data_IF_074789177228
#
_entry.id   IF_074789177228
#
_cell.length_a   1.000
_cell.length_b   1.000
_cell.length_c   1.000
_cell.angle_alpha   90.00
_cell.angle_beta   90.00
_cell.angle_gamma   90.00
#
_symmetry.space_group_name_H-M   'P 1'
#
loop_
_entity.id
_entity.type
_entity.pdbx_description
1 polymer ?
#
# COMPACT_ATOMS: atom_id res chain seq x y z
N UNK A 1 9.75 -29.06 -26.84
CA UNK A 1 9.09 -28.58 -27.82
C UNK A 1 8.41 -27.40 -27.26
N UNK A 2 8.25 -26.37 -28.74
CA UNK A 2 7.67 -25.06 -28.32
C UNK A 2 6.24 -25.62 -28.81
N UNK A 3 5.47 -25.30 -27.95
CA UNK A 3 3.71 -25.19 -28.46
C UNK A 3 3.88 -24.11 -29.38
N UNK A 4 3.14 -24.62 -30.67
CA UNK A 4 2.94 -23.97 -32.08
C UNK A 4 2.17 -22.44 -31.48
N UNK A 5 2.21 -21.33 -31.47
CA UNK A 5 1.37 -20.12 -31.25
C UNK A 5 1.18 -19.92 -29.57
N UNK A 6 2.33 -20.24 -28.97
CA UNK A 6 1.97 -19.96 -27.56
C UNK A 6 3.36 -18.77 -27.74
N UNK A 7 3.02 -17.31 -27.01
CA UNK A 7 4.26 -16.40 -26.76
C UNK A 7 4.56 -16.55 -25.28
N UNK A 8 5.94 -16.46 -24.89
CA UNK A 8 5.96 -16.59 -23.28
C UNK A 8 7.65 -15.77 -23.72
N UNK A 9 7.62 -15.57 -22.54
CA UNK A 9 8.56 -14.30 -21.94
C UNK A 9 9.25 -13.39 -22.55
N UNK A 10 7.97 -11.92 -23.16
CA UNK A 10 7.80 -11.03 -23.64
C UNK A 10 8.16 -9.73 -22.78
N UNK A 11 7.57 -10.12 -21.18
CA UNK A 11 7.96 -9.29 -20.41
C UNK A 11 6.97 -7.66 -20.42
N UNK A 12 6.92 -6.53 -19.81
CA UNK A 12 6.01 -5.41 -19.85
C UNK A 12 6.36 -4.68 -20.89
N UNK A 13 5.08 -4.03 -21.72
CA UNK A 13 5.27 -3.23 -22.47
C UNK A 13 6.61 -2.24 -22.18
N UNK A 14 7.18 -1.46 -23.46
CA UNK A 14 8.17 -0.47 -23.24
C UNK A 14 7.93 0.71 -22.46
N UNK A 15 8.31 1.16 -21.60
CA UNK A 15 7.24 2.63 -20.77
C UNK A 15 7.77 3.83 -21.53
N UNK A 16 8.71 3.89 -22.80
CA UNK A 16 8.50 5.06 -23.41
C UNK A 16 7.43 5.27 -24.42
N UNK A 17 7.14 4.22 -25.16
CA UNK A 17 6.27 4.19 -25.91
C UNK A 17 4.98 4.51 -25.16
N UNK A 18 4.41 4.68 -24.06
CA UNK A 18 3.51 5.33 -23.20
C UNK A 18 3.55 6.77 -22.70
N UNK A 19 4.63 6.97 -22.83
CA UNK A 19 4.68 8.73 -22.55
C UNK A 19 3.85 9.87 -23.21
N UNK A 20 3.69 10.50 -22.74
CA UNK A 20 3.05 11.98 -22.92
C UNK A 20 4.14 12.63 -23.90
N UNK A 21 3.99 13.18 -24.96
CA UNK A 21 4.56 13.39 -26.11
C UNK A 21 5.55 14.84 -25.34
N UNK A 22 5.19 15.39 -24.66
CA UNK A 22 5.73 16.68 -23.93
C UNK A 22 7.33 15.98 -23.25
N UNK A 23 6.84 14.67 -22.61
CA UNK A 23 7.00 14.27 -21.45
C UNK A 23 8.39 13.49 -22.46
N UNK A 24 8.24 12.79 -23.24
CA UNK A 24 8.49 11.83 -24.48
C UNK A 24 10.22 12.65 -24.69
N UNK A 25 9.49 13.90 -24.86
CA UNK A 25 10.79 15.16 -25.68
C UNK A 25 11.86 15.65 -24.83
N UNK A 26 11.04 15.69 -23.11
CA UNK A 26 11.72 16.15 -22.50
C UNK A 26 12.73 15.31 -21.43
N UNK A 27 12.47 14.43 -21.89
CA UNK A 27 12.86 12.74 -20.74
C UNK A 27 14.61 13.15 -20.33
N UNK A 28 14.36 13.19 -19.12
CA UNK A 28 15.97 13.88 -18.71
C UNK A 28 16.27 14.92 -18.37
N UNK A 29 15.65 16.15 -19.30
CA UNK A 29 15.97 17.56 -19.73
C UNK A 29 15.09 18.61 -18.67
N UNK A 30 14.59 17.89 -17.59
CA UNK A 30 14.05 18.80 -16.69
C UNK A 30 14.44 19.73 -15.97
N UNK A 31 14.45 20.96 -15.91
CA UNK A 31 14.63 22.46 -15.14
C UNK A 31 14.41 21.99 -13.90
N UNK A 32 12.69 22.42 -13.47
CA UNK A 32 13.02 22.37 -12.39
C UNK A 32 10.96 21.68 -12.22
N UNK A 33 10.88 21.79 -10.85
CA UNK A 33 9.33 21.56 -10.29
C UNK A 33 8.50 22.64 -9.56
N UNK A 34 7.37 22.87 -9.25
CA UNK A 34 7.14 23.63 -8.39
C UNK A 34 5.46 22.68 -8.10
N UNK A 35 5.28 22.46 -6.84
CA UNK A 35 3.86 22.78 -6.58
C UNK A 35 3.00 24.35 -6.07
N UNK A 36 2.00 24.08 -7.32
CA UNK A 36 1.24 25.59 -7.42
C UNK A 36 0.12 25.47 -6.46
N UNK A 37 -0.59 24.16 -6.05
CA UNK A 37 -1.69 24.08 -5.08
C UNK A 37 -1.55 22.63 -4.81
N UNK A 38 -2.47 21.99 -4.02
CA UNK A 38 -2.54 21.00 -3.47
C UNK A 38 -2.75 20.06 -4.49
N UNK A 39 -1.99 18.72 -4.81
CA UNK A 39 -2.33 18.01 -5.98
C UNK A 39 -1.91 18.33 -7.38
N UNK A 40 -1.19 19.70 -7.72
CA UNK A 40 -0.71 19.89 -8.78
C UNK A 40 0.47 20.66 -8.47
N UNK A 41 1.17 19.89 -9.62
CA UNK A 41 2.64 20.49 -9.69
C UNK A 41 2.98 20.78 -10.86
N UNK A 42 3.69 21.76 -11.25
CA UNK A 42 4.31 22.43 -12.47
C UNK A 42 5.68 21.85 -12.88
N UNK A 43 5.85 21.09 -13.88
CA UNK A 43 7.06 21.00 -14.40
C UNK A 43 7.77 21.83 -15.31
N UNK A 44 8.82 22.16 -14.92
CA UNK A 44 9.54 23.05 -16.33
C UNK A 44 10.83 22.15 -16.87
N UNK A 45 10.80 22.08 -18.21
CA UNK A 45 11.76 21.74 -18.99
C UNK A 45 12.85 22.50 -19.27
N UNK A 46 14.24 22.25 -19.67
CA UNK A 46 15.39 23.34 -19.83
C UNK A 46 14.81 23.74 -20.87
N UNK A 47 14.09 23.08 -22.23
CA UNK A 47 13.31 23.93 -23.81
C UNK A 47 12.71 24.61 -23.10
N UNK A 48 11.93 25.26 -21.93
CA UNK A 48 11.10 25.94 -21.70
C UNK A 48 9.56 25.33 -21.97
N UNK A 49 9.54 23.93 -22.27
CA UNK A 49 7.99 23.19 -22.14
C UNK A 49 7.67 23.06 -20.85
N UNK A 50 6.24 23.25 -20.70
CA UNK A 50 5.81 23.53 -19.05
C UNK A 50 4.67 22.08 -19.47
N UNK A 51 4.50 21.53 -18.41
CA UNK A 51 3.38 20.25 -18.26
C UNK A 51 3.09 20.72 -16.61
N UNK A 52 1.75 20.07 -16.79
CA UNK A 52 1.12 19.86 -15.07
C UNK A 52 1.01 18.60 -15.34
N UNK A 53 0.96 18.51 -13.78
CA UNK A 53 0.89 17.15 -12.95
C UNK A 53 -0.22 17.17 -12.10
N UNK A 54 -1.32 16.47 -12.10
CA UNK A 54 -2.58 16.85 -11.52
C UNK A 54 -3.01 15.43 -10.69
N UNK A 55 -2.72 15.20 -9.38
CA UNK A 55 -2.65 13.80 -8.86
C UNK A 55 -3.84 14.02 -7.62
N UNK A 56 -4.52 12.90 -8.28
CA UNK A 56 -5.55 12.20 -7.29
C UNK A 56 -5.62 10.80 -6.62
N UNK A 57 -6.20 11.37 -5.03
CA UNK A 57 -6.43 9.84 -4.52
C UNK A 57 -7.32 8.99 -5.04
N UNK A 58 -6.94 7.51 -4.65
CA UNK A 58 -7.83 6.24 -5.36
C UNK A 58 -7.30 5.55 -4.05
N UNK A 59 -8.57 4.38 -4.21
CA UNK A 59 -8.62 3.35 -2.94
C UNK A 59 -7.81 2.20 -3.42
N UNK A 60 -7.10 2.21 -4.54
CA UNK A 60 -6.43 1.18 -5.15
C UNK A 60 -6.83 -0.19 -5.92
N UNK A 61 -7.85 -0.67 -5.03
CA UNK A 61 -8.70 -1.50 -5.06
C UNK A 61 -9.75 -1.03 -5.94
N UNK A 62 -10.19 -1.54 -7.74
CA UNK A 62 -10.84 -0.84 -8.41
C UNK A 62 -11.78 -1.24 -9.20
N UNK A 63 -12.90 -1.38 -9.80
CA UNK A 63 -13.71 -1.70 -10.84
C UNK A 63 -12.79 -1.25 -12.27
N UNK A 64 -13.41 -2.24 -12.94
CA UNK A 64 -12.78 -1.95 -14.67
C UNK A 64 -13.64 -1.03 -14.93
N UNK A 65 -14.77 -0.67 -14.59
CA UNK A 65 -15.39 0.89 -14.83
C UNK A 65 -15.49 1.93 -14.33
N UNK A 66 -14.42 1.95 -13.13
CA UNK A 66 -13.86 3.27 -12.50
C UNK A 66 -12.63 3.17 -13.58
N UNK A 67 -11.80 2.32 -13.82
CA UNK A 67 -10.54 2.96 -14.92
C UNK A 67 -10.85 3.18 -16.36
N UNK A 68 -11.50 3.06 -16.81
CA UNK A 68 -12.63 3.69 -17.84
C UNK A 68 -13.29 4.68 -18.05
N UNK A 69 -13.74 5.16 -17.08
CA UNK A 69 -14.50 6.51 -16.49
C UNK A 69 -12.83 7.48 -16.53
N UNK A 70 -11.79 6.65 -15.79
CA UNK A 70 -10.34 7.73 -16.35
C UNK A 70 -9.81 7.70 -17.28
N UNK A 71 -10.05 6.46 -18.01
CA UNK A 71 -9.47 6.83 -19.17
C UNK A 71 -10.34 7.91 -20.22
N UNK A 72 -11.46 8.11 -19.98
CA UNK A 72 -12.25 9.21 -21.13
C UNK A 72 -12.30 10.62 -20.22
N UNK A 73 -11.95 10.92 -18.97
CA UNK A 73 -10.77 11.99 -18.57
C UNK A 73 -9.67 12.35 -18.81
N UNK A 74 -8.57 11.52 -19.11
CA UNK A 74 -7.90 11.48 -19.47
C UNK A 74 -7.66 11.63 -21.59
N UNK A 75 -8.52 11.44 -22.02
CA UNK A 75 -8.94 11.46 -23.73
C UNK A 75 -8.83 12.91 -23.77
N UNK A 76 -9.97 13.62 -22.66
CA UNK A 76 -10.14 14.87 -22.86
C UNK A 76 -9.65 16.18 -22.02
N UNK A 77 -8.62 15.62 -21.24
CA UNK A 77 -7.79 16.71 -20.81
C UNK A 77 -5.95 16.43 -21.19
N UNK A 78 -6.32 15.21 -21.07
CA UNK A 78 -4.84 14.94 -20.90
C UNK A 78 -4.21 13.85 -21.96
N UNK A 79 -4.84 14.29 -23.29
CA UNK A 79 -4.31 13.42 -24.65
C UNK A 79 -4.35 12.18 -24.38
N UNK A 80 -5.27 11.22 -24.07
CA UNK A 80 -5.03 9.78 -23.38
C UNK A 80 -4.08 9.39 -22.79
N UNK A 81 -3.33 9.97 -22.27
CA UNK A 81 -2.13 9.60 -21.20
C UNK A 81 -2.78 9.92 -20.03
N UNK A 82 -2.12 8.67 -18.71
CA UNK A 82 -2.54 8.97 -17.41
C UNK A 82 -1.60 8.29 -17.12
N UNK A 83 -0.93 8.33 -15.64
CA UNK A 83 0.01 7.27 -15.06
C UNK A 83 -0.59 6.95 -13.35
N UNK A 84 0.11 5.77 -12.80
CA UNK A 84 -0.42 5.82 -11.39
C UNK A 84 1.35 5.82 -11.01
N UNK A 85 1.23 6.46 -9.49
CA UNK A 85 2.47 6.72 -8.52
C UNK A 85 2.35 5.21 -7.81
N UNK A 86 3.46 5.50 -7.13
CA UNK A 86 4.28 4.40 -5.70
C UNK A 86 3.44 4.19 -5.13
N UNK A 87 2.13 5.12 -4.70
CA UNK A 87 1.42 5.06 -3.10
C UNK A 87 0.04 5.00 -4.28
N UNK A 88 0.15 4.27 -5.38
CA UNK A 88 -1.69 4.38 -5.52
C UNK A 88 -2.36 5.28 -6.10
N UNK A 89 -2.12 6.61 -6.00
CA UNK A 89 -2.44 7.83 -6.89
C UNK A 89 -2.73 7.53 -8.25
N UNK A 90 -4.03 8.25 -8.81
CA UNK A 90 -3.67 8.42 -10.07
C UNK A 90 -2.99 10.40 -10.65
N UNK A 91 -2.78 9.95 -11.58
CA UNK A 91 -2.05 11.71 -11.88
C UNK A 91 -2.37 11.93 -13.54
N UNK A 92 -2.64 12.80 -14.39
CA UNK A 92 -3.17 13.18 -15.65
C UNK A 92 -2.27 14.31 -15.93
N UNK A 93 -1.71 14.70 -17.23
CA UNK A 93 -0.78 14.93 -17.56
C UNK A 93 -1.71 16.54 -18.53
N UNK A 94 -1.33 17.60 -17.79
CA UNK A 94 -2.26 18.71 -18.84
C UNK A 94 -0.94 20.22 -19.24
N UNK A 95 -0.82 20.30 -20.20
CA UNK A 95 -0.21 21.49 -20.86
C UNK A 95 -0.55 23.37 -21.12
N UNK A 96 -2.07 22.76 -20.92
CA UNK A 96 -3.00 23.89 -20.53
C UNK A 96 -3.30 24.26 -19.37
N UNK A 97 -3.09 25.05 -18.86
CA UNK A 97 -3.42 25.48 -17.32
C UNK A 97 -4.65 26.05 -16.91
N UNK A 98 -5.08 26.60 -17.99
CA UNK A 98 -6.93 26.61 -17.57
C UNK A 98 -7.62 25.54 -18.02
N UNK A 99 -7.14 24.43 -18.13
CA UNK A 99 -8.19 23.36 -17.86
C UNK A 99 -7.55 22.56 -16.60
N UNK A 100 -7.26 22.72 -15.75
CA UNK A 100 -7.01 21.82 -14.46
C UNK A 100 -7.90 22.05 -13.22
N UNK A 101 -8.89 23.44 -13.40
CA UNK A 101 -9.96 23.23 -12.26
C UNK A 101 -11.16 22.18 -12.89
N UNK A 102 -11.53 22.31 -14.04
CA UNK A 102 -11.97 21.49 -15.23
C UNK A 102 -12.05 19.86 -14.57
N UNK A 103 -10.59 19.38 -14.82
CA UNK A 103 -10.23 18.14 -14.45
C UNK A 103 -10.34 17.90 -13.30
N UNK A 104 -10.14 19.00 -12.40
CA UNK A 104 -10.38 18.39 -11.09
C UNK A 104 -12.17 18.31 -10.44
N UNK A 105 -12.48 18.93 -11.10
CA UNK A 105 -14.18 18.93 -10.72
C UNK A 105 -14.68 17.47 -11.13
N UNK A 106 -13.91 17.52 -12.73
CA UNK A 106 -14.85 15.97 -13.23
C UNK A 106 -14.46 14.71 -12.54
N UNK A 107 -13.19 14.98 -12.18
CA UNK A 107 -12.74 13.59 -11.92
C UNK A 107 -13.34 13.26 -10.15
N UNK A 108 -13.78 14.54 -9.31
CA UNK A 108 -14.19 14.58 -8.51
C UNK A 108 -15.66 14.50 -8.51
N UNK A 109 -16.62 14.74 -9.72
CA UNK A 109 -18.03 14.39 -9.81
C UNK A 109 -18.21 12.64 -10.60
N UNK A 110 -17.24 12.49 -11.41
CA UNK A 110 -17.47 10.80 -11.90
C UNK A 110 -17.11 10.17 -11.02
N UNK A 111 -15.67 10.09 -10.56
CA UNK A 111 -15.29 9.51 -9.84
C UNK A 111 -15.20 9.50 -8.20
N UNK A 112 -15.50 10.44 -7.75
CA UNK A 112 -15.34 10.91 -6.35
C UNK A 112 -13.79 10.89 -5.56
N UNK A 113 -12.74 11.42 -6.70
CA UNK A 113 -11.31 11.48 -6.17
C UNK A 113 -10.78 12.53 -5.72
N UNK A 114 -10.58 12.51 -4.25
CA UNK A 114 -9.80 13.95 -3.88
C UNK A 114 -8.45 14.57 -5.11
N UNK A 115 -8.48 15.33 -5.56
CA UNK A 115 -6.94 16.27 -5.58
C UNK A 115 -5.91 16.68 -4.49
N UNK A 116 -4.96 16.59 -4.35
CA UNK A 116 -3.90 16.47 -3.46
C UNK A 116 -2.94 15.22 -3.38
N UNK A 117 -2.56 15.26 -2.09
CA UNK A 117 -1.44 14.18 -1.68
C UNK A 117 0.26 14.71 -2.51
N UNK A 118 -0.01 16.28 -2.38
CA UNK A 118 1.48 16.49 -2.90
C UNK A 118 2.42 17.39 -1.77
N UNK A 119 3.50 17.46 -2.23
CA UNK A 119 4.53 18.37 -0.82
C UNK A 119 5.69 19.11 -1.91
N UNK A 120 5.96 20.10 -1.16
CA UNK A 120 6.46 21.24 -1.77
C UNK A 120 7.81 21.09 -0.40
N UNK A 121 8.95 20.31 -0.96
CA UNK A 121 10.13 20.46 0.10
C UNK A 121 10.54 21.62 0.37
N UNK A 122 10.52 22.82 -0.82
CA UNK A 122 11.98 23.97 -1.10
C UNK A 122 10.60 25.06 0.10
N UNK A 123 9.38 24.90 0.02
CA UNK A 123 8.53 25.90 0.50
C UNK A 123 8.26 25.32 2.36
N UNK A 124 8.53 24.07 2.49
CA UNK A 124 8.28 23.36 3.71
C UNK A 124 7.00 23.10 3.66
N UNK A 125 6.26 22.53 2.68
CA UNK A 125 4.56 22.50 2.23
C UNK A 125 4.29 21.05 2.23
N UNK A 126 3.58 20.50 2.82
CA UNK A 126 3.55 19.05 3.45
C UNK A 126 2.09 18.30 3.25
N UNK A 127 1.60 17.61 1.99
CA UNK A 127 0.45 16.96 2.43
C UNK A 127 0.57 15.81 2.61
N UNK A 128 -0.29 14.77 3.22
CA UNK A 128 -0.63 12.97 3.38
C UNK A 128 -0.39 12.46 1.81
N UNK A 129 -0.09 11.64 1.51
CA UNK A 129 -0.27 11.18 0.38
C UNK A 129 -0.64 9.21 0.98
N UNK A 130 -2.25 9.06 0.48
CA UNK A 130 -2.33 7.65 0.03
C UNK A 130 -1.51 6.32 0.75
N UNK A 131 -2.64 5.36 1.33
CA UNK A 131 -2.08 4.57 1.87
C UNK A 131 -1.33 3.45 1.22
N UNK A 132 -0.06 2.95 1.37
CA UNK A 132 0.31 1.75 0.44
C UNK A 132 -0.39 0.17 1.65
N UNK A 133 -1.07 -0.36 0.85
CA UNK A 133 -1.54 -1.64 2.05
C UNK A 133 -1.98 -3.01 1.28
N UNK A 134 -2.44 -3.91 1.47
CA UNK A 134 -2.48 -5.17 0.92
C UNK A 134 -3.71 -5.55 0.84
N UNK A 135 -3.64 -6.93 0.74
CA UNK A 135 -5.18 -7.65 0.71
C UNK A 135 -6.07 -7.49 1.55
N UNK A 136 -5.68 -7.76 2.58
CA UNK A 136 -6.85 -7.79 4.05
C UNK A 136 -7.77 -9.14 3.40
N UNK A 137 -8.77 -9.48 4.03
CA UNK A 137 -9.86 -10.34 3.61
C UNK A 137 -10.23 -10.43 2.50
N UNK A 138 -10.14 -9.35 1.26
CA UNK A 138 -10.75 -9.54 -0.11
C UNK A 138 -9.76 -10.45 -0.33
N UNK A 139 -9.04 -11.34 -0.25
CA UNK A 139 -8.03 -12.10 -1.24
C UNK A 139 -7.03 -12.99 -0.43
N UNK A 140 -6.33 -12.55 0.47
CA UNK A 140 -5.45 -13.46 1.46
C UNK A 140 -5.84 -14.43 2.46
N UNK A 141 -5.32 -15.68 1.91
CA UNK A 141 -5.61 -16.39 3.38
C UNK A 141 -4.91 -16.43 4.23
N UNK A 142 -3.96 -15.56 4.70
CA UNK A 142 -2.76 -15.36 5.97
C UNK A 142 -3.15 -13.79 6.44
N UNK A 143 -4.42 -13.65 6.60
CA UNK A 143 -4.81 -12.25 6.95
C UNK A 143 -4.98 -11.93 8.75
N UNK A 144 -4.27 -11.36 9.83
CA UNK A 144 -5.04 -10.73 10.97
C UNK A 144 -5.82 -9.89 10.67
N UNK A 145 -5.83 -9.24 10.08
CA UNK A 145 -6.87 -7.99 9.63
C UNK A 145 -7.41 -7.92 8.60
N UNK A 146 -8.53 -6.74 7.85
CA UNK A 146 -8.78 -6.50 6.77
C UNK A 146 -7.83 -5.16 6.25
N UNK A 147 -7.36 -4.72 4.99
CA UNK A 147 -6.22 -3.47 4.56
C UNK A 147 -7.71 -2.71 4.34
N UNK A 148 -8.42 -2.78 3.32
CA UNK A 148 -8.96 -1.62 2.70
C UNK A 148 -9.74 -1.11 3.27
N UNK A 149 -10.71 -1.89 4.16
CA UNK A 149 -11.90 -1.19 5.06
C UNK A 149 -10.67 -0.02 6.73
N UNK A 150 -9.69 -0.52 7.17
CA UNK A 150 -9.12 -0.05 7.44
C UNK A 150 -8.14 1.07 6.95
N UNK A 151 -8.05 1.64 5.77
CA UNK A 151 -7.25 2.38 5.02
C UNK A 151 -8.90 3.83 4.61
N UNK A 152 -9.48 3.22 4.27
CA UNK A 152 -11.08 3.89 4.14
C UNK A 152 -11.00 4.70 5.47
N UNK A 153 -11.00 3.97 6.57
CA UNK A 153 -11.34 4.35 7.70
C UNK A 153 -10.51 5.47 8.62
N UNK A 154 -9.19 5.62 7.96
CA UNK A 154 -7.93 6.34 8.33
C UNK A 154 -8.08 7.60 7.62
N UNK A 155 -8.50 6.90 6.24
CA UNK A 155 -8.09 8.09 4.93
C UNK A 155 -9.28 8.95 5.12
N UNK A 156 -10.55 8.62 5.48
CA UNK A 156 -11.93 9.39 5.84
C UNK A 156 -11.08 10.39 7.05
N UNK A 157 -10.65 9.90 8.49
CA UNK A 157 -10.26 10.61 9.24
C UNK A 157 -8.62 11.81 9.24
N UNK A 158 -8.46 11.16 7.95
CA UNK A 158 -7.20 11.84 7.79
C UNK A 158 -7.17 12.91 6.75
N UNK A 159 -8.52 13.01 5.67
CA UNK A 159 -8.43 13.58 4.63
C UNK A 159 -8.05 14.99 4.25
N UNK A 160 -8.60 16.06 4.99
CA UNK A 160 -7.99 17.33 5.44
C UNK A 160 -6.38 17.25 4.95
N UNK A 161 -5.55 16.52 5.49
CA UNK A 161 -3.99 16.59 5.57
C UNK A 161 -3.72 15.83 4.29
N UNK A 162 -4.84 15.14 3.39
CA UNK A 162 -4.55 15.20 2.19
C UNK A 162 -4.69 15.90 1.04
N UNK A 163 -5.92 16.65 1.04
CA UNK A 163 -6.13 18.09 -0.08
C UNK A 163 -5.78 19.28 0.50
N UNK A 164 -4.35 19.21 1.25
CA UNK A 164 -4.14 20.42 1.92
C UNK A 164 -2.65 20.00 2.43
N UNK A 165 -2.07 21.41 2.73
CA UNK A 165 -0.43 21.21 3.07
C UNK A 165 0.18 21.05 4.79
N UNK A 166 -0.62 20.54 5.13
CA UNK A 166 -0.66 20.83 7.34
C UNK A 166 -0.14 20.50 7.99
N UNK A 167 1.29 19.37 6.97
CA UNK A 167 2.03 18.38 7.99
C UNK A 167 3.31 19.22 7.76
N UNK A 168 3.72 19.02 9.19
CA UNK A 168 5.53 19.95 9.60
C UNK A 168 6.29 19.37 8.47
N UNK A 169 6.38 18.24 7.82
CA UNK A 169 7.28 16.90 7.15
C UNK A 169 6.31 15.86 6.17
N UNK A 170 6.89 15.28 5.07
CA UNK A 170 6.37 14.30 4.74
C UNK A 170 5.91 13.11 5.52
N UNK A 171 4.74 12.40 5.63
CA UNK A 171 4.38 11.31 6.59
C UNK A 171 4.15 10.56 5.41
N UNK A 172 4.72 9.24 5.78
CA UNK A 172 3.97 7.87 4.93
C UNK A 172 3.29 7.07 5.89
N UNK A 173 2.39 6.69 5.60
CA UNK A 173 1.64 5.70 6.21
C UNK A 173 1.50 4.83 5.04
N UNK A 174 1.51 3.40 6.05
CA UNK A 174 1.42 1.92 5.30
C UNK A 174 0.88 1.18 6.14
N UNK A 175 0.35 0.08 5.21
CA UNK A 175 -0.51 -1.55 6.14
C UNK A 175 -0.34 -2.48 5.54
N UNK A 176 0.31 -3.61 6.61
CA UNK A 176 0.01 -5.30 6.32
C UNK A 176 -0.61 -5.84 6.86
N UNK A 177 -1.50 -6.84 6.49
CA UNK A 177 -2.20 -7.66 6.89
C UNK A 177 -2.14 -8.69 7.35
N UNK A 178 -0.48 -8.89 7.87
CA UNK A 178 -0.29 -9.77 8.20
C UNK A 178 1.45 -9.65 8.73
N UNK A 179 2.25 -10.24 9.73
CA UNK A 179 3.44 -9.91 9.76
C UNK A 179 4.17 -10.75 8.39
N UNK A 180 3.67 -11.01 7.37
CA UNK A 180 4.61 -11.20 6.25
C UNK A 180 4.70 -9.70 6.03
N UNK A 181 4.42 -8.54 6.19
CA UNK A 181 4.59 -7.35 5.87
C UNK A 181 4.95 -6.80 4.21
N UNK A 182 3.95 -7.49 3.60
CA UNK A 182 4.31 -7.23 2.17
C UNK A 182 3.67 -5.52 2.30
N UNK A 183 4.42 -5.08 1.07
CA UNK A 183 4.74 -3.46 0.93
C UNK A 183 5.27 -2.79 2.08
N UNK A 184 5.27 -1.46 2.69
CA UNK A 184 5.89 -0.68 3.34
C UNK A 184 5.88 -0.72 4.38
N UNK A 185 5.45 -1.38 5.27
CA UNK A 185 5.08 -1.09 6.90
C UNK A 185 6.19 -1.01 8.07
N UNK A 186 7.51 -1.50 7.43
CA UNK A 186 9.20 -1.69 7.94
C UNK A 186 10.01 -0.62 7.83
N UNK A 187 9.42 0.31 7.03
CA UNK A 187 10.12 1.29 6.32
C UNK A 187 9.03 2.98 6.39
N UNK A 188 7.98 2.99 7.27
CA UNK A 188 6.95 4.13 6.82
C UNK A 188 7.00 4.81 8.41
N UNK A 189 6.60 5.91 8.37
CA UNK A 189 6.51 7.27 9.62
C UNK A 189 5.54 6.42 10.44
N UNK A 190 4.48 6.24 10.09
CA UNK A 190 3.40 5.28 10.72
C UNK A 190 3.12 3.92 10.15
N UNK A 191 2.62 2.67 10.92
CA UNK A 191 2.55 1.46 9.75
C UNK A 191 1.87 0.78 10.76
N UNK A 192 0.73 -0.22 10.22
CA UNK A 192 -0.13 -0.61 10.89
C UNK A 192 0.48 -2.47 10.28
N UNK A 193 0.33 -3.15 11.32
CA UNK A 193 0.85 -4.46 10.87
C UNK A 193 -0.47 -5.37 11.81
N UNK A 194 -1.10 -6.48 10.79
CA UNK A 194 -2.41 -7.47 11.39
C UNK A 194 -1.15 -8.21 12.35
N UNK A 195 -1.67 -8.59 13.62
CA UNK A 195 -0.74 -9.61 14.44
C UNK A 195 -2.18 -10.64 14.74
N UNK A 196 -1.69 -11.78 14.62
CA UNK A 196 -1.97 -12.87 15.70
C UNK A 196 -1.74 -12.81 17.46
N UNK A 197 -2.31 -13.46 17.96
CA UNK A 197 -2.17 -13.35 19.65
C UNK A 197 -2.49 -15.03 19.81
N UNK A 198 -2.84 -16.16 19.03
CA UNK A 198 -2.92 -17.19 19.41
C UNK A 198 -2.68 -18.42 18.42
N UNK A 199 -1.63 -19.39 19.45
CA UNK A 199 -0.65 -20.43 19.03
C UNK A 199 -1.53 -20.86 17.08
N UNK A 200 -0.90 -21.69 16.95
CA UNK A 200 -1.77 -22.70 15.19
C UNK A 200 -2.45 -23.77 16.14
N UNK A 201 -3.68 -23.92 15.51
CA UNK A 201 -4.00 -25.51 15.73
C UNK A 201 -4.26 -26.65 14.88
N UNK A 202 -2.84 -27.60 15.47
CA UNK A 202 -3.08 -28.36 14.14
C UNK A 202 -3.73 -29.25 13.81
N UNK A 203 -4.27 -29.23 12.80
CA UNK A 203 -5.36 -30.04 12.64
C UNK A 203 -4.38 -31.24 11.33
N UNK A 204 -4.48 -32.58 12.63
CA UNK A 204 -3.67 -33.90 12.43
C UNK A 204 -4.25 -34.32 11.03
N UNK A 205 -5.39 -34.16 10.18
CA UNK A 205 -5.59 -35.02 9.05
C UNK A 205 -5.05 -34.06 7.63
N UNK A 206 -5.22 -32.94 7.86
CA UNK A 206 -4.77 -31.67 6.97
C UNK A 206 -3.38 -31.80 7.02
N UNK A 207 -2.75 -31.99 8.15
CA UNK A 207 -0.78 -31.95 8.13
C UNK A 207 -0.48 -33.49 7.49
N UNK A 208 -1.22 -34.42 7.84
CA UNK A 208 -0.75 -35.47 6.77
C UNK A 208 -0.66 -35.95 5.60
N UNK A 209 -1.93 -35.27 4.83
CA UNK A 209 -2.39 -35.27 3.42
C UNK A 209 -1.83 -34.11 2.90
N UNK A 210 -1.43 -32.91 3.15
CA UNK A 210 -1.23 -32.21 2.33
C UNK A 210 -0.25 -30.86 2.81
N UNK A 211 0.87 -31.04 3.87
CA UNK A 211 2.03 -30.78 4.36
C UNK A 211 3.05 -31.26 4.01
N UNK A 212 4.03 -30.90 3.99
CA UNK A 212 5.66 -31.39 3.74
C UNK A 212 6.01 -30.62 5.68
N UNK A 213 6.06 -31.71 6.31
CA UNK A 213 6.76 -31.81 8.12
C UNK A 213 7.96 -30.97 8.15
N UNK A 214 9.09 -31.28 7.29
CA UNK A 214 10.20 -30.60 7.81
C UNK A 214 10.31 -29.00 7.66
N UNK A 215 9.11 -28.91 6.21
CA UNK A 215 9.15 -27.11 5.81
C UNK A 215 8.59 -26.53 6.67
N UNK A 216 7.61 -27.02 7.21
CA UNK A 216 6.80 -26.49 8.51
C UNK A 216 7.07 -26.33 9.52
N UNK A 217 7.92 -27.23 9.95
CA UNK A 217 8.69 -27.28 11.30
C UNK A 217 9.91 -25.66 10.86
N UNK A 218 10.48 -25.92 10.10
CA UNK A 218 11.79 -25.28 9.89
C UNK A 218 11.26 -23.72 9.35
N UNK A 219 9.60 -23.77 9.08
CA UNK A 219 9.46 -22.03 9.11
C UNK A 219 9.31 -21.66 10.45
N UNK A 220 9.56 -22.01 11.43
CA UNK A 220 9.52 -21.70 12.99
C UNK A 220 10.34 -20.69 13.24
N UNK A 221 10.43 -19.06 13.43
CA UNK A 221 11.39 -18.45 13.91
C UNK A 221 12.25 -18.94 15.16
N UNK A 222 10.97 -19.09 16.13
CA UNK A 222 11.66 -19.44 17.39
C UNK A 222 11.19 -20.82 18.06
N UNK A 223 11.50 -21.92 17.11
CA UNK A 223 11.76 -23.34 17.08
C UNK A 223 10.46 -23.84 18.26
N UNK A 224 9.11 -23.52 17.84
CA UNK A 224 8.40 -24.00 18.72
C UNK A 224 7.60 -25.30 18.37
N UNK A 225 7.95 -25.57 17.19
CA UNK A 225 7.19 -26.46 16.16
C UNK A 225 7.97 -27.55 16.64
N UNK A 226 7.87 -28.57 17.28
CA UNK A 226 8.43 -30.14 17.10
C UNK A 226 7.64 -31.44 16.50
N UNK A 227 8.36 -32.25 15.23
CA UNK A 227 7.39 -33.01 14.42
C UNK A 227 7.54 -34.66 14.83
N UNK A 228 6.28 -34.70 14.99
CA UNK A 228 5.36 -36.24 15.76
C UNK A 228 5.47 -37.14 14.44
N UNK A 229 7.22 -37.58 14.02
CA UNK A 229 6.97 -38.58 13.05
C UNK A 229 6.38 -39.91 13.20
N UNK A 230 5.90 -40.09 14.32
CA UNK A 230 5.01 -41.59 14.74
C UNK A 230 3.43 -41.35 14.30
N UNK A 231 3.33 -39.96 14.80
CA UNK A 231 1.68 -39.39 14.55
C UNK A 231 1.56 -39.03 13.32
N UNK A 232 2.94 -38.68 12.72
CA UNK A 232 2.84 -37.92 11.03
C UNK A 232 1.94 -36.53 11.07
N UNK A 233 2.49 -35.94 12.51
CA UNK A 233 1.93 -34.29 12.61
C UNK A 233 3.19 -33.73 13.36
N UNK A 234 2.55 -32.40 13.95
CA UNK A 234 3.50 -31.33 14.49
C UNK A 234 2.90 -31.45 16.17
N UNK A 235 3.60 -31.09 16.74
CA UNK A 235 3.42 -30.40 18.57
C UNK A 235 3.80 -28.98 18.38
N UNK A 236 3.07 -28.06 18.99
CA UNK A 236 3.64 -26.71 19.44
C UNK A 236 4.21 -26.67 20.41
N UNK A 237 5.26 -25.74 20.59
CA UNK A 237 5.09 -25.35 22.19
C UNK A 237 5.11 -23.85 21.97
N UNK A 238 3.86 -23.63 22.86
CA UNK A 238 3.07 -22.58 22.90
C UNK A 238 3.46 -21.52 23.65
N UNK A 239 4.81 -21.55 24.84
CA UNK A 239 5.45 -20.69 25.78
C UNK A 239 6.47 -20.27 24.44
N UNK A 240 6.91 -20.63 23.66
CA UNK A 240 7.54 -20.36 22.68
C UNK A 240 7.34 -19.92 20.84
N UNK A 241 5.87 -20.29 21.00
CA UNK A 241 5.35 -19.49 19.48
C UNK A 241 4.50 -18.03 20.13
N UNK A 242 4.96 -17.06 19.01
CA UNK A 242 5.16 -15.58 18.44
C UNK A 242 3.67 -15.58 17.78
N UNK A 243 2.70 -16.33 17.47
CA UNK A 243 1.80 -16.70 16.78
C UNK A 243 1.57 -15.80 15.01
N UNK A 244 3.87 -15.81 14.62
CA UNK A 244 3.63 -15.06 13.16
C UNK A 244 2.90 -16.03 12.13
N UNK A 245 2.40 -16.71 12.49
CA UNK A 245 1.55 -17.52 11.08
C UNK A 245 2.54 -18.25 10.20
N UNK A 246 3.90 -17.90 10.17
CA UNK A 246 4.56 -18.23 8.74
C UNK A 246 4.78 -19.88 8.55
N UNK A 247 4.20 -21.05 9.69
CA UNK A 247 3.44 -22.13 9.64
C UNK A 247 2.35 -22.69 8.84
N UNK A 248 1.51 -22.07 9.30
CA UNK A 248 0.33 -21.73 8.35
C UNK A 248 0.71 -21.44 6.58
N UNK A 249 1.33 -20.34 6.55
CA UNK A 249 1.85 -20.34 4.83
C UNK A 249 2.59 -21.33 4.51
N UNK A 250 3.40 -22.41 5.37
CA UNK A 250 3.73 -23.52 4.99
C UNK A 250 2.74 -24.94 4.49
N UNK A 251 1.57 -24.49 5.65
CA UNK A 251 0.84 -25.99 5.91
C UNK A 251 -0.65 -25.38 6.42
N UNK A 252 -1.46 -25.90 5.40
CA UNK A 252 -2.94 -25.10 5.25
C UNK A 252 -3.31 -25.93 7.07
N UNK A 253 -2.88 -27.15 7.25
CA UNK A 253 -2.99 -27.86 8.66
C UNK A 253 -2.74 -26.76 9.91
N UNK A 254 -1.92 -25.76 9.85
CA UNK A 254 -1.64 -24.92 11.00
C UNK A 254 -2.55 -23.97 11.23
N UNK A 255 -3.77 -24.21 11.22
CA UNK A 255 -4.76 -22.75 11.00
C UNK A 255 -4.68 -21.67 12.48
N UNK A 256 -4.81 -20.18 12.87
CA UNK A 256 -4.69 -19.55 13.98
C UNK A 256 -5.27 -18.20 13.82
N UNK A 257 -6.22 -18.78 12.93
CA UNK A 257 -7.03 -17.29 13.29
C UNK A 257 -8.52 -17.56 14.45
N UNK A 258 -8.47 -16.36 15.02
CA UNK A 258 -9.05 -16.09 15.75
C UNK A 258 -9.61 -14.43 15.96
N UNK A 259 -10.86 -13.81 15.74
CA UNK A 259 -11.70 -12.73 15.29
C UNK A 259 -11.61 -12.17 16.68
N UNK A 260 -11.43 -12.97 17.87
CA UNK A 260 -11.25 -11.72 19.54
C UNK A 260 -9.92 -11.09 19.45
N UNK A 261 -8.78 -12.53 19.18
CA UNK A 261 -7.57 -12.06 19.90
C UNK A 261 -6.20 -11.55 18.51
N UNK A 262 -7.02 -11.99 17.17
CA UNK A 262 -6.41 -10.42 16.04
C UNK A 262 -6.52 -9.26 16.08
N UNK A 263 -6.04 -8.61 15.61
CA UNK A 263 -6.06 -6.95 15.92
C UNK A 263 -4.53 -6.64 14.96
N UNK A 264 -4.17 -5.29 15.03
CA UNK A 264 -3.57 -4.86 14.39
C UNK A 264 -2.13 -4.14 15.30
N UNK A 265 -0.66 -4.25 15.35
CA UNK A 265 0.50 -2.95 16.24
C UNK A 265 0.19 -2.53 15.31
N UNK A 266 0.98 -0.87 15.89
CA UNK A 266 0.90 0.14 15.42
C UNK A 266 2.59 0.61 15.45
N UNK A 267 3.38 0.94 14.46
CA UNK A 267 5.17 1.45 14.32
C UNK A 267 4.87 2.61 13.58
N UNK A 268 6.23 3.35 14.23
CA UNK A 268 6.76 4.53 13.74
C UNK A 268 7.86 5.33 13.30
N UNK A 269 8.56 5.93 13.00
CA UNK A 269 9.80 6.35 13.06
C UNK A 269 10.39 5.96 11.96
N UNK A 270 9.82 5.35 10.78
CA UNK A 270 10.48 4.28 9.64
C UNK A 270 10.57 5.37 8.39
N UNK A 271 11.72 5.27 7.90
CA UNK A 271 11.55 5.79 6.45
C UNK A 271 12.36 5.25 5.31
N UNK A 272 12.59 5.57 4.35
CA UNK A 272 13.47 5.12 3.05
C UNK A 272 14.24 5.96 2.32
N UNK A 273 14.21 7.57 2.44
CA UNK A 273 14.85 8.41 1.98
C UNK A 273 16.14 8.51 2.94
N UNK A 274 17.50 8.86 2.65
CA UNK A 274 18.17 9.77 2.75
C UNK A 274 18.38 11.03 2.99
N UNK A 275 17.36 11.83 2.73
CA UNK A 275 17.33 13.10 3.16
C UNK A 275 17.69 13.45 4.39
N UNK A 276 18.85 13.91 4.93
CA UNK A 276 19.69 14.27 6.11
C UNK A 276 20.00 13.48 7.20
N UNK A 277 19.03 12.26 7.00
CA UNK A 277 19.57 11.01 7.84
C UNK A 277 19.31 9.59 7.19
N UNK A 278 20.05 8.75 7.57
CA UNK A 278 19.72 7.29 7.43
C UNK A 278 18.75 6.87 6.95
N UNK A 279 18.19 5.83 6.16
CA UNK A 279 16.97 4.96 6.21
C UNK A 279 16.90 4.43 7.34
N UNK A 280 15.56 4.04 8.02
CA UNK A 280 15.28 3.52 9.32
C UNK A 280 14.28 3.15 9.23
N UNK A 281 14.11 1.40 10.14
CA UNK A 281 12.77 0.88 10.19
C UNK A 281 11.93 1.60 11.42
N UNK A 282 10.56 1.17 10.80
CA UNK A 282 9.25 1.72 11.75
C UNK A 282 9.61 0.54 13.11
N UNK A 283 9.54 1.61 14.01
CA UNK A 283 9.38 0.60 15.75
C UNK A 283 8.12 0.63 16.47
N UNK A 284 7.75 -0.14 16.65
CA UNK A 284 6.44 -0.74 17.35
C UNK A 284 6.27 0.19 18.91
N UNK A 285 5.08 0.91 19.01
CA UNK A 285 4.51 1.40 19.77
C UNK A 285 3.55 1.80 20.54
N UNK A 286 2.83 0.92 19.51
CA UNK A 286 1.06 0.06 19.86
C UNK A 286 1.46 -1.52 19.75
N UNK A 287 1.36 -1.87 20.79
CA UNK A 287 1.80 -3.81 20.49
C UNK A 287 0.30 -4.27 20.22
N UNK A 288 -0.85 -4.02 20.59
CA UNK A 288 -2.35 -4.09 19.95
C UNK A 288 -3.62 -3.34 20.80
N UNK A 289 -3.83 -2.88 19.39
CA UNK A 289 -5.29 -2.95 19.38
C UNK A 289 -6.64 -3.90 18.58
N UNK A 290 -7.76 -3.96 18.91
CA UNK A 290 -8.30 -5.13 18.37
C UNK A 290 -9.33 -4.52 17.14
N UNK A 291 -9.91 -5.61 16.19
CA UNK A 291 -10.70 -5.47 14.97
C UNK A 291 -11.56 -4.92 15.88
N UNK A 292 -12.19 -3.65 15.14
CA UNK A 292 -13.53 -3.51 14.64
C UNK A 292 -14.14 -3.38 13.96
N UNK A 293 -14.62 -3.85 12.68
CA UNK A 293 -15.06 -3.47 11.71
C UNK A 293 -16.42 -2.82 12.41
N UNK A 294 -16.79 -1.98 11.50
CA UNK A 294 -16.57 -1.75 9.47
C UNK A 294 -15.11 -0.38 10.12
N UNK A 295 -14.81 -0.15 10.89
CA UNK A 295 -14.54 1.29 11.33
C UNK A 295 -13.67 1.74 11.94
N UNK A 296 -13.03 0.43 13.23
CA UNK A 296 -11.71 0.71 13.69
C UNK A 296 -11.12 2.07 14.21
N UNK A 297 -12.48 2.38 15.70
CA UNK A 297 -12.62 3.63 15.86
C UNK A 297 -10.91 3.75 16.44
N UNK A 298 -10.61 2.87 17.53
CA UNK A 298 -9.60 2.81 18.47
C UNK A 298 -8.18 2.78 17.51
N UNK A 299 -8.23 2.28 16.81
CA UNK A 299 -6.60 2.12 15.76
C UNK A 299 -6.99 3.61 15.09
N UNK A 300 -8.03 3.91 14.41
CA UNK A 300 -7.99 5.07 14.11
C UNK A 300 -7.51 6.65 15.00
N UNK A 301 -8.15 6.44 15.90
CA UNK A 301 -7.73 7.22 16.87
C UNK A 301 -5.96 7.37 17.29
N UNK A 302 -5.66 6.40 17.58
CA UNK A 302 -4.35 6.18 17.67
C UNK A 302 -3.28 6.60 16.58
N UNK A 303 -3.62 6.51 15.27
CA UNK A 303 -2.83 6.85 14.02
C UNK A 303 -2.93 8.35 14.25
N UNK A 304 -4.40 8.75 14.47
CA UNK A 304 -4.42 10.30 14.55
C UNK A 304 -4.00 11.13 15.43
N UNK A 305 -3.72 10.77 16.65
CA UNK A 305 -2.98 11.00 17.68
C UNK A 305 -1.34 11.08 17.72
N UNK A 306 -1.13 10.24 16.89
CA UNK A 306 0.88 10.13 16.45
C UNK A 306 0.89 11.31 15.28
N UNK A 307 -0.35 11.53 14.04
CA UNK A 307 0.18 12.34 13.63
C UNK A 307 0.09 13.88 13.96
#
# INVERSE_FOLDING_TARGET
>A
MVVEGVKTDFGPPYFRDLLHPVIAKNYGKWKYHEVVKPGVIKRVAESGDVIYVVRFGTPRLLSIYTVRELCDIADKYSDGYLRWTSRNNVEFFVTDESKIDDLINEVQERVGFPCGGTWDAVKGEYGLSNIVHTQGWIHCHTPAIDASGIVKAVMDELYEYFTDHKLPAMCRISLACCANMCGAVHASDIAIVGIHRTPPIPNDEAIRKTCEIPSTVAACPTGALKPDMKNKTIKVDVEKCMYCGNCYTMCPGMPLFDPENDGAAIMVGGKLSEARRMPELSKVVVPWVPNEPPRWPTLVKYVKQIL
#
